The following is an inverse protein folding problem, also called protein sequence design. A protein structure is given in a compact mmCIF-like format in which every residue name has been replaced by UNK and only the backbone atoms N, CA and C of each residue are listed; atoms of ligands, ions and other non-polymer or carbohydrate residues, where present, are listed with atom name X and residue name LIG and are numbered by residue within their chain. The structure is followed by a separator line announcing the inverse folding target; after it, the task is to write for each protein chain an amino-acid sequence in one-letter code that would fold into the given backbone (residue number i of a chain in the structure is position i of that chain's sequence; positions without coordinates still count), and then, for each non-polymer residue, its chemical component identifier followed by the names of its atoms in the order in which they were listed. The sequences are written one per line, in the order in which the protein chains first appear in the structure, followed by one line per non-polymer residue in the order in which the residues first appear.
data_IF_059036542617
#
_entry.id   IF_059036542617
#
_cell.length_a   1.000
_cell.length_b   1.000
_cell.length_c   1.000
_cell.angle_alpha   90.00
_cell.angle_beta   90.00
_cell.angle_gamma   90.00
#
_symmetry.space_group_name_H-M   'P 1'
#
loop_
_entity.id
_entity.type
_entity.pdbx_description
1 polymer ?
#
# COMPACT_ATOMS: atom_id res chain seq x y z
N UNK A 1 4.65 -4.01 10.50
CA UNK A 1 3.75 -3.32 10.21
C UNK A 1 4.19 -1.74 10.36
N UNK A 2 5.21 -1.49 11.22
CA UNK A 2 5.65 0.09 11.33
C UNK A 2 6.19 1.28 10.35
N UNK A 3 6.28 0.39 9.13
CA UNK A 3 6.54 0.98 7.48
C UNK A 3 4.88 1.61 6.99
N UNK A 4 3.83 0.47 7.08
CA UNK A 4 2.38 1.20 6.31
C UNK A 4 2.19 1.93 8.15
N UNK A 5 2.39 2.07 9.32
CA UNK A 5 1.89 2.77 10.09
C UNK A 5 2.97 4.14 10.36
N UNK A 6 4.23 4.24 9.50
CA UNK A 6 4.35 5.81 9.24
C UNK A 6 4.04 6.31 7.77
N UNK A 7 3.40 5.46 6.71
CA UNK A 7 3.45 5.95 6.11
C UNK A 7 1.76 6.23 5.67
N UNK A 8 1.08 6.08 6.57
CA UNK A 8 -0.39 6.11 6.74
C UNK A 8 -0.73 7.18 7.77
N UNK A 9 0.15 7.53 8.50
CA UNK A 9 0.51 8.85 8.80
C UNK A 9 0.39 9.84 7.93
N UNK A 10 -0.72 11.02 8.02
CA UNK A 10 -1.19 12.04 6.86
C UNK A 10 0.30 12.97 6.77
N UNK A 11 1.23 13.34 8.01
CA UNK A 11 2.05 14.12 7.95
C UNK A 11 3.56 13.78 7.33
N UNK A 12 3.54 12.70 7.75
CA UNK A 12 4.60 11.62 7.29
C UNK A 12 4.16 11.76 5.35
N UNK A 13 3.29 11.00 5.32
CA UNK A 13 3.35 10.79 4.05
C UNK A 13 3.17 12.27 3.17
N UNK A 14 2.47 13.54 3.09
CA UNK A 14 2.67 14.36 3.00
C UNK A 14 3.70 14.99 2.99
N UNK A 15 5.04 14.78 4.02
CA UNK A 15 6.66 15.10 3.42
C UNK A 15 6.54 14.06 2.65
N UNK A 16 6.72 12.81 2.29
CA UNK A 16 6.95 11.75 0.99
C UNK A 16 6.55 12.22 -0.45
N UNK A 17 5.19 13.07 -0.27
CA UNK A 17 4.56 13.40 -1.31
C UNK A 17 5.09 14.72 -1.96
N UNK A 18 5.87 15.23 -1.20
CA UNK A 18 6.64 16.40 -1.68
C UNK A 18 7.64 16.30 -2.88
N UNK A 19 8.17 15.31 -2.48
CA UNK A 19 9.16 14.85 -4.06
C UNK A 19 8.52 13.90 -5.28
N UNK A 20 6.79 13.94 -5.13
CA UNK A 20 6.02 13.44 -6.19
C UNK A 20 5.66 11.99 -6.13
N UNK A 21 4.83 11.55 -6.86
CA UNK A 21 4.91 10.12 -6.96
C UNK A 21 6.25 9.09 -6.85
N UNK A 22 7.21 9.33 -7.89
CA UNK A 22 8.19 8.60 -7.45
C UNK A 22 8.90 8.36 -6.18
N UNK A 23 8.62 9.23 -5.05
CA UNK A 23 8.79 9.19 -3.43
C UNK A 23 7.61 8.25 -2.91
N UNK A 24 6.77 8.06 -3.53
CA UNK A 24 5.41 7.45 -2.75
C UNK A 24 6.23 5.91 -3.18
N UNK A 25 6.62 5.63 -4.83
CA UNK A 25 6.38 4.86 -5.30
C UNK A 25 7.87 4.04 -4.41
N UNK A 26 8.43 4.31 -4.12
CA UNK A 26 9.63 3.88 -3.15
C UNK A 26 9.49 4.00 -2.00
N UNK A 27 8.40 4.68 -1.60
CA UNK A 27 7.62 3.77 0.27
C UNK A 27 7.16 2.56 0.28
N UNK A 28 6.13 2.77 -0.83
CA UNK A 28 5.05 1.46 -0.98
C UNK A 28 5.63 0.22 -1.49
N UNK A 29 6.94 0.48 -2.14
CA UNK A 29 7.91 -1.09 -2.22
C UNK A 29 7.69 -1.35 -3.70
N UNK A 30 7.21 -0.94 -4.53
CA UNK A 30 6.98 -1.54 -5.72
C UNK A 30 8.26 -0.31 -7.23
N UNK A 31 8.79 0.32 -6.80
CA UNK A 31 10.12 0.47 -6.88
C UNK A 31 11.11 0.62 -6.18
N UNK A 32 11.69 -0.51 -6.93
CA UNK A 32 13.14 -0.79 -6.07
C UNK A 32 12.79 -1.90 -4.85
N UNK A 33 13.74 -2.73 -4.60
CA UNK A 33 14.07 -3.80 -3.60
C UNK A 33 13.92 -3.48 -2.05
N UNK A 34 13.63 -1.73 -1.85
CA UNK A 34 14.67 -0.91 -0.66
C UNK A 34 13.51 -0.94 0.13
N UNK A 35 11.98 -1.03 -0.28
CA UNK A 35 10.95 -1.19 1.05
C UNK A 35 11.10 -2.59 1.21
N UNK A 36 10.47 -2.29 2.71
CA UNK A 36 10.22 -3.68 3.75
C UNK A 36 8.27 -3.85 3.21
N UNK A 37 7.89 -3.07 2.84
CA UNK A 37 6.88 -3.96 2.19
C UNK A 37 6.54 -4.59 0.13
N UNK A 38 8.13 -4.46 -0.06
CA UNK A 38 8.34 -5.61 -1.15
C UNK A 38 7.89 -6.62 -1.30
N UNK A 39 8.18 -7.60 -0.32
CA UNK A 39 8.23 -9.19 0.45
C UNK A 39 6.83 -8.92 1.36
N UNK A 40 6.24 -8.40 1.95
CA UNK A 40 5.20 -8.03 2.72
C UNK A 40 3.85 -9.45 2.49
N UNK A 41 3.85 -9.35 1.30
CA UNK A 41 2.74 -10.34 0.56
C UNK A 41 3.11 -11.55 0.94
N UNK A 42 4.49 -12.26 0.78
CA UNK A 42 4.89 -13.45 0.83
C UNK A 42 5.10 -13.81 2.50
N UNK A 43 5.70 -12.84 3.21
CA UNK A 43 5.47 -12.72 4.80
C UNK A 43 3.61 -13.09 4.79
N UNK A 44 2.72 -12.19 4.92
CA UNK A 44 1.48 -12.52 4.80
C UNK A 44 1.07 -14.37 4.36
N UNK A 45 1.32 -14.40 3.10
CA UNK A 45 0.64 -15.76 2.53
C UNK A 45 1.31 -16.96 3.80
N UNK A 46 2.81 -16.85 3.93
CA UNK A 46 3.35 -18.39 4.80
C UNK A 46 2.28 -18.11 5.80
N UNK A 47 1.89 -16.95 6.49
CA UNK A 47 1.41 -17.18 7.48
C UNK A 47 -0.26 -17.67 7.20
N UNK A 48 -0.42 -18.02 5.90
CA UNK A 48 -1.93 -18.77 5.98
C UNK A 48 -2.53 -19.73 6.45
N UNK A 49 -1.46 -20.38 6.98
CA UNK A 49 -1.79 -21.71 7.94
C UNK A 49 -1.87 -21.54 9.13
N UNK A 50 -1.66 -20.38 9.69
CA UNK A 50 -2.01 -20.28 11.18
C UNK A 50 -3.04 -19.32 11.26
N UNK A 51 -4.02 -19.01 10.21
CA UNK A 51 -5.44 -18.36 9.96
C UNK A 51 -6.29 -19.23 11.00
N UNK A 52 -7.20 -18.37 11.96
CA UNK A 52 -8.50 -19.37 12.05
C UNK A 52 -9.12 -19.23 11.58
N UNK A 53 -9.70 -18.73 10.05
CA UNK A 53 -10.17 -18.82 9.21
C UNK A 53 -9.46 -18.71 7.97
N UNK A 54 -8.91 -19.64 6.83
CA UNK A 54 -7.96 -19.71 5.95
C UNK A 54 -8.69 -19.18 4.74
N UNK A 55 -10.14 -18.98 4.39
CA UNK A 55 -10.49 -18.55 3.48
C UNK A 55 -10.75 -16.64 3.41
N UNK A 56 -11.27 -16.36 4.76
CA UNK A 56 -11.27 -15.15 5.05
C UNK A 56 -10.17 -13.85 4.97
N UNK A 57 -9.02 -15.16 5.61
CA UNK A 57 -7.40 -14.94 5.23
C UNK A 57 -7.04 -14.41 3.76
N UNK A 58 -7.31 -15.45 3.23
CA UNK A 58 -7.04 -15.14 1.66
C UNK A 58 -6.75 -14.02 0.88
N UNK A 59 -8.95 -13.80 1.23
CA UNK A 59 -9.34 -12.84 0.96
C UNK A 59 -8.85 -11.74 0.90
N UNK A 60 -8.27 -11.68 2.53
CA UNK A 60 -8.27 -10.29 3.02
C UNK A 60 -6.82 -10.18 2.66
N UNK A 61 -5.83 -10.67 2.22
CA UNK A 61 -4.98 -10.78 2.13
C UNK A 61 -4.41 -10.32 0.29
N UNK A 62 -5.82 -10.57 -0.80
CA UNK A 62 -5.86 -10.11 -1.92
C UNK A 62 -6.37 -9.04 -1.62
N UNK A 63 -7.15 -8.24 -0.97
CA UNK A 63 -7.77 -7.01 -0.61
C UNK A 63 -5.98 -6.20 0.04
N UNK A 64 -5.29 -6.71 0.88
CA UNK A 64 -3.99 -6.15 0.75
C UNK A 64 -3.40 -6.11 -0.24
N UNK A 65 -3.22 -6.88 -0.92
CA UNK A 65 -2.00 -6.93 -2.54
C UNK A 65 -2.59 -5.85 -3.21
N UNK A 66 -3.93 -5.79 -3.22
CA UNK A 66 -4.70 -4.90 -4.23
C UNK A 66 -4.32 -3.70 -4.14
N UNK A 67 -4.52 -3.23 -2.75
CA UNK A 67 -4.41 -1.70 -2.15
C UNK A 67 -2.71 -1.52 -2.18
N UNK A 68 -1.93 -1.96 -1.96
CA UNK A 68 -0.32 -1.49 -2.51
C UNK A 68 -0.53 -1.41 -4.08
N UNK A 69 -0.79 -2.52 -4.62
CA UNK A 69 -1.12 -1.96 -6.11
C UNK A 69 -1.22 -0.93 -6.79
N UNK A 70 -2.72 -0.34 -6.35
CA UNK A 70 -3.45 0.62 -6.70
C UNK A 70 -2.64 1.54 -6.09
N UNK A 71 -1.69 1.56 -5.12
CA UNK A 71 -1.39 2.53 -4.69
C UNK A 71 -0.08 2.93 -5.01
N UNK A 72 0.27 2.38 -5.95
CA UNK A 72 1.79 1.92 -6.73
C UNK A 72 1.22 2.60 -8.02
N UNK A 73 0.16 2.53 -8.01
CA UNK A 73 -0.26 2.67 -10.29
C UNK A 73 -1.05 3.99 -9.77
N UNK A 74 -1.57 4.46 -9.08
CA UNK A 74 -1.97 5.73 -8.45
C UNK A 74 -0.93 7.21 -8.34
N UNK A 75 -0.01 6.43 -7.44
CA UNK A 75 1.47 7.42 -7.74
C UNK A 75 2.25 7.31 -8.62
N UNK A 76 1.99 6.35 -9.50
CA UNK A 76 2.95 6.58 -10.45
C UNK A 76 2.09 7.40 -11.77
N UNK A 77 0.83 7.20 -11.71
CA UNK A 77 -0.54 7.85 -12.54
C UNK A 77 -0.22 9.23 -12.75
N UNK A 78 0.58 9.98 -11.24
CA UNK A 78 0.31 11.47 -10.70
C UNK A 78 1.92 11.92 -11.26
N UNK A 79 3.00 11.01 -12.20
CA UNK A 79 3.87 11.75 -12.48
C UNK A 79 3.80 11.88 -13.97
N UNK A 80 3.03 11.54 -14.82
CA UNK A 80 2.36 11.76 -16.03
C UNK A 80 1.12 12.16 -16.50
N UNK A 81 -0.04 12.33 -15.48
CA UNK A 81 -1.20 12.98 -15.57
C UNK A 81 -1.50 14.38 -15.92
N UNK A 82 -0.30 15.06 -16.48
CA UNK A 82 -0.76 16.46 -16.96
C UNK A 82 -0.13 16.45 -18.58
N UNK A 83 0.44 15.01 -19.27
CA UNK A 83 0.81 14.94 -20.53
C UNK A 83 -0.37 14.80 -21.64
N UNK A 84 -1.66 14.50 -21.40
CA UNK A 84 -2.78 14.44 -22.08
C UNK A 84 -3.88 15.57 -22.13
N UNK A 85 -4.23 15.76 -22.89
CA UNK A 85 -5.61 16.66 -23.42
C UNK A 85 -6.60 16.64 -22.63
N UNK A 86 -7.10 15.94 -21.44
CA UNK A 86 -7.48 15.83 -20.48
C UNK A 86 -6.64 15.29 -19.49
N UNK A 87 -6.07 16.19 -18.99
CA UNK A 87 -4.79 16.06 -17.88
C UNK A 87 -5.76 15.88 -16.28
N UNK A 88 -5.36 14.91 -15.52
CA UNK A 88 -6.60 15.16 -14.25
C UNK A 88 -5.44 15.50 -13.45
N UNK A 89 -5.33 16.53 -12.62
CA UNK A 89 -4.35 16.79 -11.57
C UNK A 89 -3.87 15.99 -10.62
N UNK A 90 -2.53 16.14 -10.65
CA UNK A 90 -1.56 14.98 -9.97
C UNK A 90 -2.03 14.66 -8.83
N UNK A 91 -2.17 15.79 -7.96
CA UNK A 91 -3.05 15.67 -6.70
C UNK A 91 -3.89 14.85 -6.40
N UNK A 92 -5.12 14.39 -7.43
CA UNK A 92 -5.85 13.00 -7.16
C UNK A 92 -5.18 12.25 -7.13
N UNK A 93 -4.39 11.82 -7.83
CA UNK A 93 -3.73 10.47 -7.71
C UNK A 93 -2.85 10.55 -6.97
N UNK A 94 -2.04 11.51 -6.17
CA UNK A 94 -1.47 11.52 -5.24
C UNK A 94 -2.56 10.77 -3.33
N UNK A 95 -3.66 11.77 -3.74
CA UNK A 95 -4.92 11.35 -2.66
C UNK A 95 -5.76 9.79 -3.02
N UNK A 96 -5.60 9.62 -3.99
CA UNK A 96 -5.55 8.60 -3.98
C UNK A 96 -5.09 7.17 -3.58
N UNK A 97 -3.82 7.81 -4.22
CA UNK A 97 -2.51 6.75 -3.22
C UNK A 97 -2.41 6.60 -1.62
N UNK A 98 -2.91 7.65 -1.39
CA UNK A 98 -2.74 7.70 0.34
C UNK A 98 -4.39 6.99 0.89
N UNK A 99 -5.08 7.04 0.23
CA UNK A 99 -6.19 6.45 0.56
C UNK A 99 -6.17 4.56 0.67
N UNK A 100 -5.30 4.13 -0.47
CA UNK A 100 -5.28 3.01 -0.59
C UNK A 100 -4.19 2.44 0.19
N UNK A 101 -3.26 3.47 0.24
CA UNK A 101 -2.29 3.05 1.85
C UNK A 101 -2.65 2.41 3.47
N UNK A 102 -4.33 3.52 3.16
CA UNK A 102 -4.98 3.65 4.30
C UNK A 102 -5.49 1.93 4.88
N UNK A 103 -6.13 1.67 3.24
CA UNK A 103 -6.21 0.27 3.47
C UNK A 103 -5.49 -0.65 2.95
N UNK A 104 -4.25 -0.96 2.91
CA UNK A 104 -3.29 -1.22 2.81
C UNK A 104 -3.07 -1.31 4.37
N UNK A 105 -3.41 -0.26 5.11
CA UNK A 105 -2.98 -0.58 6.29
C UNK A 105 -3.97 -1.05 7.36
N UNK A 106 -4.91 -1.07 7.07
CA UNK A 106 -6.46 -1.51 7.86
C UNK A 106 -5.99 -3.37 7.38
N UNK A 107 -5.85 -3.75 6.13
CA UNK A 107 -5.88 -5.34 5.81
C UNK A 107 -5.00 -6.10 6.34
N UNK A 108 -3.53 -4.90 6.86
CA UNK A 108 -2.57 -5.64 6.92
C UNK A 108 -3.17 -5.89 8.99
N UNK A 109 -3.70 -5.07 9.51
CA UNK A 109 -4.02 -5.51 10.57
C UNK A 109 -5.13 -6.24 10.85
N UNK A 110 -6.15 -6.45 9.95
CA UNK A 110 -6.93 -7.57 9.80
C UNK A 110 -6.34 -8.82 9.89
N UNK A 111 -5.33 -8.87 9.02
CA UNK A 111 -4.48 -10.38 9.07
C UNK A 111 -3.83 -10.90 10.04
N UNK A 112 -3.12 -9.70 10.85
CA UNK A 112 -2.16 -9.90 12.23
C UNK A 112 -3.50 -10.27 12.87
N UNK A 113 -4.58 -10.13 13.46
CA UNK A 113 -5.70 -9.94 13.83
C UNK A 113 -6.57 -11.47 13.51
N UNK A 114 -6.08 -12.48 12.38
CA UNK A 114 -7.09 -13.47 11.82
C UNK A 114 -6.22 -14.53 12.75
N UNK A 115 -4.62 -14.33 12.94
CA UNK A 115 -3.56 -15.15 12.92
C UNK A 115 -4.23 -16.22 14.67
N UNK A 116 -4.34 -17.51 14.35
CA UNK A 116 -4.31 -18.27 15.63
C UNK A 116 -3.22 -17.40 16.97
N UNK A 117 -3.51 -16.77 17.90
CA UNK A 117 -2.29 -16.03 18.99
C UNK A 117 -2.19 -17.43 19.51
N UNK A 118 -1.12 -17.87 19.38
CA UNK A 118 -0.71 -19.13 20.34
C UNK A 118 -0.38 -18.84 21.79
#
# INVERSE_FOLDING_TARGET
MRKLDELADPDNFKKIAVGGGDNIRREVGTVGMSSPLFDVDKAFKALAEEAGDPEAYVETLERFSKALQNADSDAYSSIFSMNSAAATNPQVYIDNSYKEVLDAQRSARELLAMLKMS
#
